data_IF_045439762205
#
_entry.id   IF_045439762205
#
_cell.length_a   1.000
_cell.length_b   1.000
_cell.length_c   1.000
_cell.angle_alpha   90.00
_cell.angle_beta   90.00
_cell.angle_gamma   90.00
#
_symmetry.space_group_name_H-M   'P 1'
#
loop_
_entity.id
_entity.type
_entity.pdbx_description
1 polymer ?
#
# COMPACT_ATOMS: atom_id res chain seq x y z
N UNK A 1 25.14 -54.14 -5.84
CA UNK A 1 25.01 -52.78 -5.30
C UNK A 1 25.09 -51.75 -5.95
N UNK A 2 23.95 -51.33 -7.25
CA UNK A 2 23.76 -50.44 -7.61
C UNK A 2 23.66 -49.25 -7.24
N UNK A 3 24.13 -48.09 -6.66
CA UNK A 3 23.64 -46.56 -6.66
C UNK A 3 23.32 -46.28 -7.69
N UNK A 4 21.84 -45.66 -7.67
CA UNK A 4 21.05 -45.09 -8.40
C UNK A 4 21.19 -43.22 -8.36
N UNK A 5 21.86 -42.83 -10.08
CA UNK A 5 22.14 -41.63 -9.98
C UNK A 5 21.11 -40.43 -9.57
N UNK A 6 20.71 -39.90 -8.46
CA UNK A 6 19.81 -39.01 -8.52
C UNK A 6 19.80 -37.89 -9.31
N UNK A 7 19.85 -37.62 -10.22
CA UNK A 7 19.90 -36.38 -11.31
C UNK A 7 19.11 -35.11 -10.70
N UNK A 8 19.85 -34.32 -9.43
CA UNK A 8 19.49 -33.12 -9.28
C UNK A 8 20.67 -32.45 -9.66
N UNK A 9 21.44 -31.71 -10.79
CA UNK A 9 21.85 -30.79 -10.97
C UNK A 9 21.70 -29.42 -9.99
N UNK A 10 22.40 -29.28 -8.91
CA UNK A 10 22.52 -28.31 -8.13
C UNK A 10 22.85 -27.17 -8.42
N UNK A 11 23.43 -26.53 -9.79
CA UNK A 11 23.45 -25.72 -10.64
C UNK A 11 22.06 -25.52 -10.72
N UNK A 12 21.20 -26.12 -11.50
CA UNK A 12 19.74 -25.71 -12.26
C UNK A 12 18.84 -25.68 -10.95
N UNK A 13 18.69 -26.02 -9.84
CA UNK A 13 18.52 -25.48 -8.78
C UNK A 13 18.87 -23.89 -8.24
N UNK A 14 20.14 -23.82 -8.20
CA UNK A 14 20.48 -22.60 -7.62
C UNK A 14 20.42 -20.99 -9.05
N UNK A 15 20.55 -21.64 -10.24
CA UNK A 15 20.10 -20.97 -11.69
C UNK A 15 18.68 -20.42 -10.80
N UNK A 16 17.81 -20.98 -10.91
CA UNK A 16 16.35 -20.94 -11.06
C UNK A 16 15.78 -20.10 -9.58
N UNK A 17 16.59 -20.40 -9.00
CA UNK A 17 16.50 -20.12 -7.62
C UNK A 17 17.23 -18.02 -7.56
N UNK A 18 18.48 -18.22 -7.84
CA UNK A 18 18.64 -16.69 -8.45
C UNK A 18 17.68 -16.15 -9.08
N UNK A 19 17.06 -16.61 -10.29
CA UNK A 19 16.59 -15.99 -11.43
C UNK A 19 15.43 -15.26 -11.22
N UNK A 20 14.55 -16.06 -9.64
CA UNK A 20 13.55 -15.50 -8.65
C UNK A 20 14.19 -14.88 -8.10
N UNK A 21 15.42 -14.37 -7.38
CA UNK A 21 15.89 -13.55 -6.37
C UNK A 21 16.59 -12.55 -7.20
N UNK A 22 16.97 -12.49 -8.80
CA UNK A 22 17.39 -11.58 -9.43
C UNK A 22 16.54 -10.57 -10.38
N UNK A 23 15.19 -10.08 -9.79
CA UNK A 23 14.96 -8.81 -10.42
C UNK A 23 16.66 -7.87 -9.91
N UNK A 24 17.93 -8.32 -10.90
CA UNK A 24 18.95 -7.36 -10.63
C UNK A 24 19.45 -5.97 -11.80
N UNK A 25 18.33 -5.14 -11.53
CA UNK A 25 18.28 -3.96 -12.02
C UNK A 25 19.15 -3.19 -10.55
N UNK A 26 20.30 -2.99 -10.19
CA UNK A 26 20.76 -2.27 -9.59
C UNK A 26 20.10 -0.89 -9.87
N UNK A 27 18.96 -0.10 -9.19
CA UNK A 27 18.77 1.01 -9.61
C UNK A 27 19.85 1.94 -8.97
N UNK A 28 20.30 2.99 -10.07
CA UNK A 28 21.50 3.62 -10.26
C UNK A 28 20.05 4.75 -8.95
N UNK A 29 21.53 5.67 -8.00
CA UNK A 29 21.19 6.25 -7.25
C UNK A 29 20.95 7.11 -7.50
N UNK A 30 21.37 8.31 -8.13
CA UNK A 30 20.42 9.50 -9.19
C UNK A 30 18.73 9.33 -9.58
N UNK A 31 18.56 8.51 -9.75
CA UNK A 31 17.39 7.69 -9.76
C UNK A 31 16.14 8.00 -8.51
N UNK A 32 16.94 7.45 -7.33
CA UNK A 32 15.99 8.09 -5.87
C UNK A 32 16.49 9.64 -5.59
N UNK A 33 17.48 10.26 -6.03
CA UNK A 33 17.24 11.54 -5.84
C UNK A 33 16.18 12.65 -5.90
N UNK A 34 15.37 12.65 -5.05
CA UNK A 34 14.32 13.47 -4.92
C UNK A 34 14.42 14.24 -3.54
N UNK A 35 13.80 15.84 -3.57
CA UNK A 35 13.53 16.33 -2.44
C UNK A 35 12.61 15.85 -1.74
N UNK A 36 13.21 15.70 -0.96
CA UNK A 36 12.44 15.12 0.73
C UNK A 36 11.31 16.34 1.49
N UNK A 37 10.53 15.22 1.88
CA UNK A 37 9.77 16.41 2.74
C UNK A 37 9.93 16.70 4.29
N UNK A 38 10.67 17.24 4.52
CA UNK A 38 11.78 17.33 5.75
C UNK A 38 10.56 18.06 6.61
N UNK A 39 9.58 17.17 7.32
CA UNK A 39 8.78 18.01 8.26
C UNK A 39 8.26 16.80 9.62
N UNK A 40 8.43 17.46 10.56
CA UNK A 40 7.86 16.24 11.60
C UNK A 40 6.94 15.50 11.90
N UNK A 41 6.69 14.51 12.73
CA UNK A 41 5.40 13.65 12.25
C UNK A 41 4.39 14.03 12.39
N UNK A 42 4.20 15.54 13.58
CA UNK A 42 2.93 15.81 14.35
C UNK A 42 2.53 16.99 13.09
N UNK A 43 3.18 17.18 12.36
CA UNK A 43 3.08 18.61 11.34
C UNK A 43 2.55 17.93 10.35
N UNK A 44 2.68 16.83 9.72
CA UNK A 44 2.77 15.95 8.81
C UNK A 44 1.30 15.25 9.30
N UNK A 45 0.84 14.60 10.41
CA UNK A 45 -0.69 14.09 10.50
C UNK A 45 -1.49 15.64 11.30
N UNK A 46 -0.93 16.71 11.60
CA UNK A 46 -2.06 18.32 10.98
C UNK A 46 -1.93 18.42 9.67
N UNK A 47 -1.36 18.18 8.81
CA UNK A 47 -2.03 18.53 7.25
C UNK A 47 -2.78 17.15 6.41
N UNK A 48 -2.46 16.15 7.42
CA UNK A 48 -2.79 14.36 6.59
C UNK A 48 -3.96 14.72 6.04
N UNK A 49 -5.66 15.22 6.09
CA UNK A 49 -6.52 15.47 6.03
C UNK A 49 -6.50 16.22 4.62
N UNK A 50 -5.77 17.92 4.61
CA UNK A 50 -6.28 18.38 3.74
C UNK A 50 -5.43 17.89 2.45
N UNK A 51 -3.89 17.19 3.01
CA UNK A 51 -2.80 16.57 2.06
C UNK A 51 -3.51 15.88 1.15
N UNK A 52 -3.93 14.90 1.78
CA UNK A 52 -4.77 13.09 1.40
C UNK A 52 -6.15 13.73 0.68
N UNK A 53 -6.61 15.18 0.40
CA UNK A 53 -8.05 15.55 -0.61
C UNK A 53 -7.01 16.20 -1.55
N UNK A 54 -5.72 16.74 -1.65
CA UNK A 54 -5.31 17.94 -2.73
C UNK A 54 -4.75 16.65 -3.22
N UNK A 55 -3.91 16.23 -2.74
CA UNK A 55 -2.99 14.43 -3.75
C UNK A 55 -3.88 13.14 -4.01
N UNK A 56 -4.78 13.26 -3.38
CA UNK A 56 -5.99 12.22 -3.89
C UNK A 56 -5.69 11.37 -5.12
N UNK A 57 -5.46 12.19 -6.15
CA UNK A 57 -5.01 11.61 -7.58
C UNK A 57 -3.92 10.77 -7.73
N UNK A 58 -2.73 11.86 -7.31
CA UNK A 58 -0.95 10.98 -7.30
C UNK A 58 -1.23 9.56 -6.36
N UNK A 59 -1.48 9.93 -5.01
CA UNK A 59 -1.38 8.95 -4.29
C UNK A 59 -2.72 7.44 -4.41
N UNK A 60 -3.40 7.94 -5.24
CA UNK A 60 -4.09 6.56 -5.88
C UNK A 60 -3.44 5.84 -6.66
N UNK A 61 -3.15 6.59 -7.65
CA UNK A 61 -2.32 6.03 -8.76
C UNK A 61 -0.68 5.52 -8.44
N UNK A 62 0.17 5.59 -6.65
CA UNK A 62 0.98 5.30 -6.76
C UNK A 62 0.46 4.05 -5.90
N UNK A 63 -0.76 4.15 -4.96
CA UNK A 63 -1.09 2.81 -3.94
C UNK A 63 -1.45 1.84 -5.21
N UNK A 64 -2.19 2.30 -6.30
CA UNK A 64 -2.56 0.98 -7.35
C UNK A 64 -1.63 0.54 -8.30
N UNK A 65 -0.48 1.00 -8.48
CA UNK A 65 0.97 0.73 -9.07
C UNK A 65 1.55 -0.31 -8.15
N UNK A 66 1.71 0.20 -6.91
CA UNK A 66 2.24 -0.64 -5.76
C UNK A 66 1.21 -2.00 -5.65
N UNK A 67 0.30 -2.29 -5.63
CA UNK A 67 -0.95 -3.63 -5.35
C UNK A 67 -0.90 -4.04 -6.69
N UNK A 68 -0.71 -3.29 -7.92
CA UNK A 68 -0.84 -4.14 -8.83
C UNK A 68 0.62 -4.94 -9.17
N UNK A 69 1.68 -4.20 -8.96
CA UNK A 69 2.70 -4.96 -9.76
C UNK A 69 3.88 -5.53 -8.71
N UNK A 70 3.65 -5.27 -7.41
CA UNK A 70 4.17 -5.73 -6.56
C UNK A 70 5.41 -5.55 -6.17
N UNK A 71 6.00 -4.86 -7.46
CA UNK A 71 7.59 -4.32 -7.30
C UNK A 71 7.82 -2.99 -6.84
N UNK A 72 8.23 -2.27 -5.69
CA UNK A 72 8.72 -1.12 -5.44
C UNK A 72 9.30 0.15 -6.51
N UNK A 73 9.99 -0.56 -7.64
CA UNK A 73 11.28 0.01 -8.36
C UNK A 73 10.06 0.70 -9.92
N UNK A 74 9.56 0.11 -10.01
CA UNK A 74 8.27 0.18 -10.66
C UNK A 74 7.71 0.95 -10.68
N UNK A 75 7.21 1.77 -9.86
CA UNK A 75 6.58 2.94 -8.96
C UNK A 75 7.08 4.08 -8.54
N UNK A 76 8.46 4.29 -9.30
CA UNK A 76 9.28 5.29 -9.02
C UNK A 76 8.62 6.57 -9.27
N UNK A 77 8.18 6.91 -10.38
CA UNK A 77 7.71 8.04 -10.54
C UNK A 77 6.42 8.76 -10.25
N UNK A 78 5.52 7.59 -10.00
CA UNK A 78 4.51 7.85 -9.47
C UNK A 78 4.96 8.37 -7.80
N UNK A 79 5.63 7.87 -7.25
CA UNK A 79 6.30 8.14 -6.05
C UNK A 79 6.79 9.54 -5.75
N UNK A 80 7.51 9.64 -6.96
CA UNK A 80 8.08 11.20 -7.35
C UNK A 80 6.60 12.41 -7.25
N UNK A 81 5.91 11.55 -8.24
CA UNK A 81 4.73 13.03 -8.39
C UNK A 81 3.80 13.06 -6.91
N UNK A 82 3.90 11.59 -5.92
CA UNK A 82 3.15 11.97 -4.45
C UNK A 82 4.22 13.24 -3.78
N UNK A 83 5.07 13.26 -3.67
CA UNK A 83 5.95 13.91 -3.20
C UNK A 83 6.21 15.58 -3.54
N UNK A 84 6.87 15.65 -5.24
CA UNK A 84 6.10 16.63 -5.67
C UNK A 84 4.56 17.18 -5.33
N UNK A 85 3.77 16.58 -5.25
CA UNK A 85 2.02 17.37 -4.46
C UNK A 85 2.24 17.50 -3.37
N UNK A 86 2.85 16.78 -2.36
CA UNK A 86 3.02 17.42 -0.93
C UNK A 86 3.85 18.47 -0.98
N UNK A 87 5.00 18.65 -1.45
CA UNK A 87 6.08 19.55 -1.41
C UNK A 87 5.09 20.48 -1.95
N UNK A 88 4.58 20.79 -2.72
CA UNK A 88 3.50 21.93 -2.99
C UNK A 88 2.38 22.10 -2.25
N UNK A 89 1.54 21.13 -1.86
CA UNK A 89 0.72 21.86 -1.01
C UNK A 89 0.94 22.47 0.39
N UNK A 90 2.79 21.64 0.85
CA UNK A 90 3.19 22.14 2.16
C UNK A 90 3.77 23.98 1.85
N UNK A 91 3.79 24.22 0.70
CA UNK A 91 4.19 25.70 0.30
C UNK A 91 3.04 26.29 0.11
N UNK A 92 2.10 26.01 -0.70
CA UNK A 92 0.83 26.62 -0.30
C UNK A 92 0.43 26.92 1.50
N UNK A 93 0.26 25.65 2.09
CA UNK A 93 0.28 25.92 3.20
C UNK A 93 0.44 27.18 3.94
N UNK A 94 2.26 27.05 4.10
CA UNK A 94 3.15 27.60 4.14
C UNK A 94 2.73 29.57 4.15
N UNK A 95 2.26 29.36 3.13
CA UNK A 95 2.30 30.69 2.20
C UNK A 95 0.96 31.71 2.87
N UNK A 96 -0.25 30.63 2.99
CA UNK A 96 -1.78 30.84 3.33
C UNK A 96 -1.74 31.50 4.83
N UNK A 97 -1.27 29.82 5.61
CA UNK A 97 -2.10 29.69 6.63
C UNK A 97 -0.88 28.92 8.12
N UNK A 98 0.31 29.59 7.74
CA UNK A 98 1.31 29.03 8.42
C UNK A 98 1.00 29.48 9.96
N UNK A 99 0.85 30.11 10.36
CA UNK A 99 0.54 30.38 11.40
C UNK A 99 -0.49 29.51 12.56
N UNK A 100 -1.66 29.40 11.82
CA UNK A 100 -3.05 28.97 12.32
C UNK A 100 -2.09 27.09 12.30
N UNK A 101 -1.27 26.66 11.48
CA UNK A 101 -0.91 24.99 11.33
C UNK A 101 0.37 24.92 12.27
N UNK A 102 1.06 26.21 12.26
CA UNK A 102 2.09 25.77 13.14
C UNK A 102 1.25 25.82 14.81
N UNK A 103 0.34 26.30 15.20
CA UNK A 103 -0.28 26.11 16.52
C UNK A 103 -1.56 25.03 16.62
N UNK A 104 -2.04 24.62 15.22
CA UNK A 104 -2.53 23.03 15.40
C UNK A 104 -1.19 21.95 15.55
N UNK A 105 -0.33 21.81 14.89
CA UNK A 105 0.95 21.33 14.50
C UNK A 105 1.86 21.03 16.08
N UNK A 106 1.75 21.88 16.81
CA UNK A 106 2.30 22.77 18.44
C UNK A 106 1.33 21.63 19.22
N UNK A 107 0.23 21.89 19.44
CA UNK A 107 -0.85 21.34 19.86
C UNK A 107 -1.20 19.70 19.57
N UNK A 108 -0.62 19.08 18.83
CA UNK A 108 -1.04 17.82 18.36
C UNK A 108 0.19 16.94 19.20
N UNK A 109 1.67 17.83 18.91
CA UNK A 109 2.52 17.24 19.18
C UNK A 109 2.84 17.52 20.91
N UNK A 110 2.35 18.39 21.99
CA UNK A 110 2.33 18.83 23.10
C UNK A 110 1.03 18.13 24.13
N UNK A 111 -0.24 17.89 23.13
CA UNK A 111 -0.95 17.21 23.95
C UNK A 111 -1.37 15.82 24.35
N UNK A 112 -0.27 14.88 23.92
CA UNK A 112 -0.77 13.85 24.02
C UNK A 112 0.56 12.56 23.34
N UNK A 113 1.04 11.30 24.28
CA UNK A 113 2.13 10.93 23.29
C UNK A 113 1.95 10.10 21.97
N UNK A 114 0.26 9.44 21.75
CA UNK A 114 -0.25 9.33 20.71
C UNK A 114 -0.26 10.19 19.43
N UNK A 115 -0.60 11.77 19.75
CA UNK A 115 -0.89 12.49 18.94
C UNK A 115 -2.21 12.29 18.29
N UNK A 116 -3.03 12.48 19.53
CA UNK A 116 -4.45 12.45 19.04
C UNK A 116 -5.12 13.34 19.25
N UNK A 117 -6.31 13.43 18.27
CA UNK A 117 -6.93 14.98 17.32
C UNK A 117 -8.24 15.47 18.70
N UNK A 118 -8.26 14.56 19.58
CA UNK A 118 -9.37 14.96 19.96
C UNK A 118 -9.19 16.05 21.26
N UNK A 119 -8.02 16.31 21.69
CA UNK A 119 -7.27 17.23 22.32
C UNK A 119 -7.59 18.74 21.99
N UNK A 120 -7.11 18.93 20.53
CA UNK A 120 -6.75 20.58 19.42
C UNK A 120 -7.84 20.29 18.61
N UNK A 121 -9.17 19.76 18.47
CA UNK A 121 -10.46 20.73 18.38
C UNK A 121 -10.60 22.04 17.74
N UNK A 122 -10.26 23.23 19.05
CA UNK A 122 -9.86 24.49 18.84
C UNK A 122 -9.20 24.74 17.67
N UNK A 123 -8.07 24.51 17.64
CA UNK A 123 -6.97 24.32 16.55
C UNK A 123 -6.93 24.23 15.55
N UNK A 124 -7.82 22.84 15.26
CA UNK A 124 -8.09 22.23 14.17
C UNK A 124 -9.14 23.22 13.17
N UNK A 125 -10.39 23.73 14.21
CA UNK A 125 -11.08 24.55 13.30
C UNK A 125 -11.04 25.62 12.70
N UNK A 126 -9.61 26.24 13.35
CA UNK A 126 -9.14 27.67 13.41
C UNK A 126 -8.31 27.35 11.82
N UNK A 127 -7.27 26.02 12.00
CA UNK A 127 -6.73 25.25 10.30
C UNK A 127 -7.75 25.76 9.19
N UNK A 128 -8.95 24.20 9.51
CA UNK A 128 -10.09 24.23 8.40
C UNK A 128 -10.27 25.50 8.11
N UNK A 129 -11.07 26.67 8.81
CA UNK A 129 -11.46 27.66 8.21
C UNK A 129 -10.47 28.55 7.47
N UNK A 130 -9.13 28.55 7.77
CA UNK A 130 -8.09 29.27 6.98
C UNK A 130 -8.04 28.28 6.05
N UNK A 131 -7.95 27.25 5.41
CA UNK A 131 -7.83 26.13 4.47
C UNK A 131 -9.04 26.82 3.63
N UNK A 132 -10.26 26.32 3.96
CA UNK A 132 -11.36 26.89 3.27
C UNK A 132 -11.34 28.39 2.62
N UNK A 133 -10.96 29.36 3.84
CA UNK A 133 -11.24 30.81 3.29
C UNK A 133 -10.03 30.60 1.98
N UNK A 134 -9.01 30.67 2.28
CA UNK A 134 -7.91 30.74 1.37
C UNK A 134 -7.29 29.80 0.34
N UNK A 135 -7.87 28.75 0.23
CA UNK A 135 -7.52 27.57 -0.67
C UNK A 135 -8.08 26.65 -1.06
N UNK A 136 -9.66 26.92 -0.92
CA UNK A 136 -10.54 26.32 -1.03
C UNK A 136 -10.92 24.98 -0.92
N UNK A 137 -10.06 24.43 -0.01
CA UNK A 137 -10.18 23.03 0.09
C UNK A 137 -11.14 22.42 1.90
N UNK A 138 -11.60 21.60 1.36
CA UNK A 138 -12.72 21.35 2.11
C UNK A 138 -12.35 20.28 2.81
N UNK A 139 -12.11 20.31 4.41
CA UNK A 139 -12.26 18.52 4.73
C UNK A 139 -13.00 18.10 5.00
N UNK A 140 -12.43 16.50 4.10
CA UNK A 140 -13.85 15.74 3.96
C UNK A 140 -14.35 15.14 4.93
N UNK A 141 -15.64 14.66 5.09
CA UNK A 141 -16.43 13.67 6.32
C UNK A 141 -15.62 12.87 6.80
N UNK A 142 -16.27 11.84 7.34
CA UNK A 142 -15.41 11.16 8.36
C UNK A 142 -16.05 9.51 7.61
N UNK A 143 -15.30 9.18 6.99
CA UNK A 143 -15.36 7.68 6.29
C UNK A 143 -14.79 7.94 4.50
N UNK A 144 -14.49 9.35 4.12
CA UNK A 144 -14.07 9.46 3.04
C UNK A 144 -12.69 8.46 2.50
N UNK A 145 -11.67 8.72 3.09
CA UNK A 145 -10.67 7.95 3.15
C UNK A 145 -10.59 6.70 3.06
N UNK A 146 -11.73 5.77 4.19
CA UNK A 146 -12.07 4.44 4.10
C UNK A 146 -12.80 3.73 2.89
N UNK A 147 -13.45 4.60 2.10
CA UNK A 147 -14.28 4.33 0.78
C UNK A 147 -13.04 4.23 0.07
N UNK A 148 -13.52 2.87 -0.66
CA UNK A 148 -12.93 2.25 -2.16
C UNK A 148 -12.99 3.04 -3.23
N UNK A 149 -12.07 3.56 -3.67
CA UNK A 149 -12.10 4.78 -5.02
C UNK A 149 -11.41 4.14 -6.03
N UNK A 150 -12.19 4.02 -7.43
CA UNK A 150 -12.17 3.54 -8.45
C UNK A 150 -11.16 4.73 -9.16
N UNK A 151 -10.05 4.26 -9.68
CA UNK A 151 -8.70 5.20 -9.91
C UNK A 151 -8.30 4.58 -11.62
N UNK A 152 -8.47 5.68 -12.74
CA UNK A 152 -8.71 5.30 -14.07
C UNK A 152 -7.07 6.00 -14.41
N UNK A 153 -6.67 4.91 -14.85
CA UNK A 153 -4.76 4.81 -14.98
C UNK A 153 -4.67 4.38 -16.46
N UNK A 154 -3.61 5.24 -17.50
CA UNK A 154 -3.26 4.98 -18.38
C UNK A 154 -2.41 3.65 -18.84
N UNK A 155 -1.60 3.05 -17.06
CA UNK A 155 -1.05 1.71 -18.02
C UNK A 155 -1.38 0.82 -17.82
N UNK A 156 -1.25 -0.11 -19.04
CA UNK A 156 -1.41 -1.79 -19.11
C UNK A 156 -1.61 -2.32 -17.62
N UNK A 157 -2.94 -2.81 -17.38
CA UNK A 157 -3.08 -3.76 -16.47
C UNK A 157 -2.00 -4.88 -16.43
N UNK A 158 -1.46 -5.55 -15.36
CA UNK A 158 -0.68 -6.54 -15.50
C UNK A 158 -1.21 -7.65 -15.35
N UNK A 159 -0.70 -8.86 -16.44
CA UNK A 159 -1.31 -10.06 -17.10
C UNK A 159 -1.37 -11.04 -15.66
N UNK A 160 -2.99 -10.94 -15.85
CA UNK A 160 -3.59 -12.27 -15.01
C UNK A 160 -2.73 -13.60 -14.80
N UNK A 161 -2.45 -13.95 -13.60
CA UNK A 161 -1.83 -15.12 -13.62
C UNK A 161 -2.82 -15.98 -13.90
N UNK A 162 -2.36 -16.74 -15.20
CA UNK A 162 -3.42 -17.72 -15.60
C UNK A 162 -3.26 -18.94 -14.52
N UNK A 163 -4.52 -19.78 -14.03
CA UNK A 163 -4.61 -20.47 -13.39
C UNK A 163 -3.69 -21.91 -14.12
N UNK A 164 -3.00 -22.35 -13.28
CA UNK A 164 -2.21 -23.60 -13.41
C UNK A 164 -3.23 -24.65 -13.42
N UNK A 165 -3.63 -24.99 -15.25
CA UNK A 165 -4.02 -26.51 -14.80
C UNK A 165 -3.23 -27.61 -15.23
N UNK A 166 -2.96 -28.32 -13.89
CA UNK A 166 -2.64 -29.35 -14.35
C UNK A 166 -3.45 -30.85 -15.10
N UNK A 167 -2.42 -30.97 -15.91
CA UNK A 167 -3.27 -32.13 -17.35
C UNK A 167 -3.31 -33.40 -16.51
N UNK A 168 -2.26 -33.60 -15.37
CA UNK A 168 -2.91 -34.86 -14.39
C UNK A 168 -3.85 -34.57 -13.08
N UNK A 169 -4.47 -33.58 -13.55
CA UNK A 169 -5.61 -33.88 -12.19
C UNK A 169 -6.67 -34.94 -11.95
N UNK A 170 -6.33 -35.33 -10.99
CA UNK A 170 -6.92 -36.95 -10.78
C UNK A 170 -8.44 -36.67 -10.79
N UNK A 171 -9.19 -37.31 -11.72
CA UNK A 171 -10.38 -37.29 -12.19
C UNK A 171 -11.00 -37.50 -10.94
N UNK A 172 -12.33 -36.44 -10.99
CA UNK A 172 -13.19 -37.17 -9.58
C UNK A 172 -13.62 -38.47 -9.52
N UNK A 173 -13.88 -39.11 -8.79
CA UNK A 173 -14.44 -40.43 -8.59
C UNK A 173 -15.70 -40.24 -9.20
N UNK A 174 -16.61 -41.49 -9.94
CA UNK A 174 -17.61 -41.40 -10.70
C UNK A 174 -18.61 -41.31 -9.85
N UNK A 175 -19.82 -40.67 -10.27
CA UNK A 175 -21.23 -40.47 -9.52
C UNK A 175 -21.34 -41.78 -8.77
N UNK A 176 -21.54 -42.84 -9.68
CA UNK A 176 -21.84 -44.24 -9.16
C UNK A 176 -21.11 -44.47 -8.35
N UNK A 177 -19.83 -44.57 -8.11
CA UNK A 177 -18.79 -45.06 -7.67
C UNK A 177 -19.34 -45.43 -5.69
N UNK A 178 -19.20 -46.59 -5.30
CA UNK A 178 -19.82 -46.44 -4.17
C UNK A 178 -19.48 -46.28 -2.71
N UNK A 179 -19.88 -45.32 -2.15
CA UNK A 179 -19.10 -44.25 -0.59
C UNK A 179 -19.84 -45.55 0.29
N UNK A 180 -19.31 -46.25 0.99
CA UNK A 180 -20.35 -47.51 1.91
C UNK A 180 -19.43 -46.16 3.37
N UNK A 181 -20.43 -46.73 4.23
CA UNK A 181 -19.93 -45.83 5.70
C UNK A 181 -18.82 -45.86 6.04
N UNK A 182 -18.37 -44.87 6.73
CA UNK A 182 -16.90 -44.90 7.43
C UNK A 182 -16.74 -45.91 8.34
N UNK A 183 -15.66 -46.79 7.90
CA UNK A 183 -15.39 -47.95 8.83
C UNK A 183 -15.24 -47.55 9.94
N UNK A 184 -14.91 -46.57 11.00
CA UNK A 184 -14.94 -46.78 12.33
C UNK A 184 -16.06 -45.31 12.91
N UNK A 185 -16.97 -44.88 11.98
CA UNK A 185 -17.91 -43.53 12.19
C UNK A 185 -16.54 -42.40 11.74
N UNK A 186 -16.71 -41.58 12.80
CA UNK A 186 -15.95 -39.86 12.46
C UNK A 186 -14.92 -40.38 12.58
N UNK A 187 -13.82 -41.24 13.47
CA UNK A 187 -12.59 -41.46 14.14
C UNK A 187 -12.15 -40.28 15.03
N UNK A 188 -13.13 -39.86 15.59
CA UNK A 188 -12.55 -38.63 16.62
C UNK A 188 -12.66 -39.05 17.69
N UNK A 189 -11.40 -38.88 18.64
CA UNK A 189 -10.81 -39.50 20.05
C UNK A 189 -11.80 -39.58 21.48
N UNK A 190 -13.54 -39.31 21.29
CA UNK A 190 -14.27 -39.34 21.79
C UNK A 190 -15.21 -39.66 21.24
N UNK A 191 -15.46 -39.89 19.75
CA UNK A 191 -16.90 -40.09 19.49
C UNK A 191 -16.90 -40.97 18.28
N UNK A 192 -17.03 -42.40 19.17
CA UNK A 192 -17.88 -43.83 18.20
C UNK A 192 -18.64 -43.77 16.94
#
# INVERSE_FOLDING_TARGET
MQKLDDGWDERIVRENFLDTATSNRALKTEELTVPEVNLSGPALRAGAYHLGKQCEAENNEFMLCRQELDDPRACLNEGKAVTNCALDFFRKMKKNCASEFAQYANCLDKSSGDLNFQYCRKTQGVLDKCVLDKMNIERPDYGYFARAKVHATDRPAPPKQEKAVYPDATPGLPADYPRPDAKYGSRFHWLN
#
